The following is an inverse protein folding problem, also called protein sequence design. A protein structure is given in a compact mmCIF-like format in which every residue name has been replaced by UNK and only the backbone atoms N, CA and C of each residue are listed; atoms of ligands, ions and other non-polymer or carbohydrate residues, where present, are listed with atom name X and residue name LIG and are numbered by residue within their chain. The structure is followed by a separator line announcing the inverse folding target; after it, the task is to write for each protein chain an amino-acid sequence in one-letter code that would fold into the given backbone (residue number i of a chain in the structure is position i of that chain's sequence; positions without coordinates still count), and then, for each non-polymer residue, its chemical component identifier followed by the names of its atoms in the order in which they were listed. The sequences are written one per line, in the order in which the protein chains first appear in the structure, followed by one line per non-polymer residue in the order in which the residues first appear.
data_IF_733964385860
#
_entry.id   IF_733964385860
#
_cell.length_a   1.000
_cell.length_b   1.000
_cell.length_c   1.000
_cell.angle_alpha   90.00
_cell.angle_beta   90.00
_cell.angle_gamma   90.00
#
_symmetry.space_group_name_H-M   'P 1'
#
loop_
_entity.id
_entity.type
_entity.pdbx_description
1 polymer ?
#
# COMPACT_ATOMS: atom_id res chain seq x y z
N UNK A 1 -0.60 -6.03 -7.51
CA UNK A 1 0.37 -5.04 -7.07
C UNK A 1 0.35 -4.02 -8.75
N UNK A 2 1.39 -2.90 -8.40
CA UNK A 2 1.70 -2.09 -8.82
C UNK A 2 2.66 -0.74 -8.95
N UNK A 3 3.24 -0.31 -9.91
CA UNK A 3 3.84 1.18 -9.18
C UNK A 3 3.34 2.24 -9.51
N UNK A 4 3.62 3.52 -9.45
CA UNK A 4 2.34 4.52 -9.57
C UNK A 4 1.30 4.38 -10.27
N UNK A 5 0.47 4.26 -11.31
CA UNK A 5 -0.35 4.83 -12.06
C UNK A 5 -1.23 2.99 -11.63
N UNK A 6 -0.64 2.12 -11.63
CA UNK A 6 -0.35 0.89 -11.10
C UNK A 6 -0.54 0.68 -9.60
N UNK A 7 -0.18 1.29 -9.34
CA UNK A 7 -0.22 1.28 -7.48
C UNK A 7 -1.42 1.65 -7.22
N UNK A 8 -1.84 2.68 -8.11
CA UNK A 8 -3.08 3.64 -7.57
C UNK A 8 -4.30 2.54 -8.07
N UNK A 9 -4.44 1.75 -8.36
CA UNK A 9 -4.84 0.64 -9.50
C UNK A 9 -5.24 -0.26 -8.03
N UNK A 10 -4.18 -1.01 -7.82
CA UNK A 10 -3.94 -1.84 -6.80
C UNK A 10 -4.68 -0.88 -5.64
N UNK A 11 -5.13 -0.46 -5.27
CA UNK A 11 -5.49 0.44 -4.05
C UNK A 11 -6.91 -0.12 -4.37
N UNK A 12 -7.29 1.00 -5.74
CA UNK A 12 -8.69 0.50 -5.78
C UNK A 12 -9.24 -1.04 -6.33
N UNK A 13 -8.37 -1.70 -6.70
CA UNK A 13 -8.57 -3.27 -6.85
C UNK A 13 -9.00 -3.57 -5.30
N UNK A 14 -8.37 -3.63 -4.40
CA UNK A 14 -8.48 -4.44 -2.76
C UNK A 14 -9.63 -3.64 -2.26
N UNK A 15 -10.21 -2.28 -3.08
CA UNK A 15 -11.53 -1.80 -2.00
C UNK A 15 -12.69 -2.31 -2.96
N UNK A 16 -12.54 -2.54 -3.93
CA UNK A 16 -13.74 -3.09 -5.05
C UNK A 16 -14.02 -4.61 -4.61
N UNK A 17 -12.72 -5.00 -4.26
CA UNK A 17 -12.61 -6.83 -4.22
C UNK A 17 -12.01 -7.28 -3.55
N UNK A 18 -12.55 -7.14 -2.40
CA UNK A 18 -11.30 -7.14 -1.04
C UNK A 18 -11.06 -8.94 -1.11
N UNK A 19 -12.03 -9.82 -1.55
CA UNK A 19 -12.16 -10.84 -1.14
C UNK A 19 -11.49 -11.63 -2.24
N UNK A 20 -11.03 -11.02 -3.27
CA UNK A 20 -9.98 -11.16 -4.59
C UNK A 20 -8.61 -10.72 -4.06
N UNK A 21 -8.84 -10.12 -4.11
CA UNK A 21 -6.90 -8.89 -3.63
C UNK A 21 -6.89 -8.96 -2.09
N UNK A 22 -6.38 -9.88 -1.86
CA UNK A 22 -6.20 -9.69 -0.23
C UNK A 22 -4.54 -9.23 0.24
N UNK A 23 -3.99 -9.39 -0.78
CA UNK A 23 -2.39 -8.72 -0.67
C UNK A 23 -2.05 -7.76 -1.90
N UNK A 24 -1.60 -6.88 -1.43
CA UNK A 24 -1.85 -5.39 -2.12
C UNK A 24 0.11 -5.09 -2.25
N UNK A 25 0.47 -5.53 -3.31
CA UNK A 25 1.49 -4.84 -3.05
C UNK A 25 1.79 -3.13 -3.98
N UNK A 26 1.95 -2.30 -3.44
CA UNK A 26 1.81 -0.67 -3.74
C UNK A 26 3.01 0.48 -3.40
N UNK A 27 3.30 0.80 -4.85
CA UNK A 27 4.95 1.26 -4.86
C UNK A 27 4.79 2.83 -5.55
N UNK A 28 5.07 3.39 -4.73
CA UNK A 28 4.85 5.26 -5.17
C UNK A 28 3.63 5.55 -5.63
N UNK A 29 2.28 5.02 -4.90
CA UNK A 29 1.11 5.52 -5.82
C UNK A 29 0.66 6.58 -6.48
N UNK A 30 -0.17 6.90 -7.50
CA UNK A 30 -0.50 8.17 -7.59
C UNK A 30 -1.60 8.74 -7.07
N UNK A 31 -1.43 8.66 -5.87
CA UNK A 31 -2.71 9.50 -4.72
C UNK A 31 -2.85 10.72 -5.00
N UNK A 32 -2.12 11.39 -5.50
CA UNK A 32 -2.67 12.99 -5.71
C UNK A 32 -3.20 13.27 -7.10
N UNK A 33 -4.02 11.74 -7.88
CA UNK A 33 -4.87 11.79 -8.86
C UNK A 33 -6.34 11.99 -7.76
N UNK A 34 -6.37 10.86 -7.28
CA UNK A 34 -7.70 10.83 -6.32
C UNK A 34 -7.34 11.17 -4.68
N UNK A 35 -7.02 12.42 -4.35
CA UNK A 35 -6.54 12.91 -2.77
C UNK A 35 -7.71 12.30 -1.87
N UNK A 36 -8.77 12.10 -2.19
CA UNK A 36 -9.68 11.69 -1.50
C UNK A 36 -9.98 10.31 -1.36
N UNK A 37 -9.36 9.54 -1.51
CA UNK A 37 -9.65 7.86 -1.85
C UNK A 37 -10.67 7.74 -0.50
N UNK A 38 -11.97 6.66 -0.93
CA UNK A 38 -12.72 5.73 0.35
C UNK A 38 -11.91 4.57 0.61
N UNK A 39 -11.54 4.61 1.75
CA UNK A 39 -11.36 3.08 2.42
C UNK A 39 -12.63 2.24 2.85
N UNK A 40 -13.66 2.03 1.58
CA UNK A 40 -14.75 1.31 1.93
C UNK A 40 -14.42 0.30 2.30
N UNK A 41 -13.69 -0.43 1.71
CA UNK A 41 -13.57 -2.27 2.39
C UNK A 41 -12.98 -2.20 3.42
N UNK A 42 -12.97 -1.27 4.48
CA UNK A 42 -12.81 -1.48 5.91
C UNK A 42 -14.02 -1.47 6.54
N UNK A 43 -15.28 -1.28 6.25
CA UNK A 43 -16.48 -1.01 6.48
C UNK A 43 -17.07 -2.57 6.44
N UNK A 44 -16.70 -4.08 5.83
CA UNK A 44 -16.90 -4.70 6.11
C UNK A 44 -17.34 -5.74 7.37
N UNK A 45 -18.55 -5.94 7.67
CA UNK A 45 -18.51 -7.29 8.40
C UNK A 45 -17.71 -7.96 8.72
N UNK A 46 -17.40 -8.84 7.78
CA UNK A 46 -16.32 -10.03 7.79
C UNK A 46 -14.77 -9.37 6.87
N UNK A 47 -14.14 -8.43 7.91
CA UNK A 47 -12.98 -8.40 7.17
C UNK A 47 -12.04 -9.69 7.11
N UNK A 48 -11.53 -9.36 5.82
CA UNK A 48 -10.40 -10.20 4.82
C UNK A 48 -8.89 -10.16 5.14
N UNK A 49 -8.78 -11.29 5.63
CA UNK A 49 -7.19 -11.42 5.55
C UNK A 49 -6.31 -10.41 4.86
N UNK A 50 -6.07 -9.41 5.03
CA UNK A 50 -5.36 -8.31 3.74
C UNK A 50 -4.20 -7.98 4.62
N UNK A 51 -3.29 -7.78 3.06
CA UNK A 51 -1.53 -7.53 3.76
C UNK A 51 -1.48 -6.80 2.72
N UNK A 52 -0.92 -5.06 3.50
CA UNK A 52 -0.39 -4.09 2.34
C UNK A 52 0.73 -3.65 2.34
N UNK A 53 2.02 -3.41 1.72
CA UNK A 53 3.08 -3.38 1.04
C UNK A 53 2.93 -1.60 0.98
N UNK A 54 3.02 -0.83 1.05
CA UNK A 54 3.60 0.68 0.47
C UNK A 54 4.92 0.72 0.80
N UNK A 55 5.31 1.28 -0.31
CA UNK A 55 6.83 2.13 -0.77
C UNK A 55 6.29 3.31 -1.09
N UNK A 56 7.22 3.98 -0.96
CA UNK A 56 7.25 5.96 -1.19
C UNK A 56 9.39 5.87 -1.82
N UNK A 57 9.40 6.59 -2.51
CA UNK A 57 11.03 7.37 -2.47
C UNK A 57 11.20 8.53 -2.36
N UNK A 58 12.41 8.92 -1.44
CA UNK A 58 12.37 10.18 -0.98
C UNK A 58 12.90 11.36 -2.28
N UNK A 59 13.73 10.52 -3.29
CA UNK A 59 13.70 11.13 -3.97
C UNK A 59 12.85 11.32 -5.48
N UNK A 60 11.20 11.32 -5.29
CA UNK A 60 10.62 11.53 -6.38
C UNK A 60 9.58 12.40 -6.84
N UNK A 61 9.57 12.63 -5.39
CA UNK A 61 8.59 14.47 -5.88
C UNK A 61 8.67 15.04 -4.15
N UNK A 62 8.49 15.83 -4.11
CA UNK A 62 8.42 16.89 -2.66
C UNK A 62 7.46 16.40 -1.78
N UNK A 63 6.61 15.41 -2.51
CA UNK A 63 5.03 15.20 -1.68
C UNK A 63 4.78 13.79 -1.78
N UNK A 64 5.79 12.86 -2.07
CA UNK A 64 5.40 10.99 -2.41
C UNK A 64 5.25 10.86 -0.72
N UNK A 65 5.98 10.54 -0.61
CA UNK A 65 6.32 10.45 1.22
C UNK A 65 5.57 10.84 2.23
N UNK A 66 4.35 11.88 2.08
CA UNK A 66 4.03 12.43 2.84
C UNK A 66 2.37 12.04 2.20
N UNK A 67 2.12 11.76 0.93
CA UNK A 67 1.16 11.27 0.89
C UNK A 67 0.79 9.94 1.09
N UNK A 68 1.93 8.85 0.87
CA UNK A 68 1.99 7.10 1.25
C UNK A 68 1.55 7.67 2.75
N UNK A 69 2.43 8.51 3.92
CA UNK A 69 2.22 7.99 5.06
C UNK A 69 0.88 8.65 5.56
N UNK A 70 0.29 9.21 4.78
CA UNK A 70 -1.20 9.69 5.31
C UNK A 70 -2.29 8.85 4.67
N UNK A 71 -2.01 8.64 3.51
CA UNK A 71 -2.92 7.23 3.65
C UNK A 71 -2.26 6.15 4.18
N UNK A 72 -1.36 5.82 4.61
CA UNK A 72 -1.00 4.71 5.58
C UNK A 72 -1.58 5.32 7.14
N UNK A 73 -1.64 6.14 7.52
CA UNK A 73 -2.26 6.70 8.56
C UNK A 73 -4.01 6.65 8.42
N UNK A 74 -4.59 7.19 7.17
CA UNK A 74 -6.21 7.24 7.72
C UNK A 74 -6.36 5.60 7.14
N UNK A 75 -5.55 4.41 7.04
CA UNK A 75 -5.85 3.16 7.13
C UNK A 75 -5.80 2.44 8.31
N UNK A 76 -4.79 3.19 9.36
CA UNK A 76 -4.79 2.91 10.67
C UNK A 76 -5.72 3.46 11.87
N UNK A 77 -6.78 4.74 11.28
CA UNK A 77 -7.40 5.51 12.13
C UNK A 77 -8.56 4.98 11.63
N UNK A 78 -8.95 3.83 10.80
CA UNK A 78 -10.18 3.37 10.76
C UNK A 78 -11.21 2.57 11.83
N UNK A 79 -12.06 2.74 12.81
CA UNK A 79 -12.67 2.67 13.54
C UNK A 79 -12.49 0.86 13.43
N UNK A 80 -12.48 -0.05 13.88
CA UNK A 80 -13.00 -1.57 13.24
C UNK A 80 -11.21 -1.98 12.87
N UNK A 81 -10.43 -1.25 12.84
CA UNK A 81 -8.76 -2.08 12.19
C UNK A 81 -8.65 -3.21 12.57
N UNK A 82 -9.08 -3.98 12.12
CA UNK A 82 -8.73 -5.43 12.36
C UNK A 82 -7.00 -5.97 12.29
N UNK A 83 -6.95 -7.11 13.43
CA UNK A 83 -6.33 -8.25 13.01
C UNK A 83 -5.94 -8.83 12.48
N UNK A 84 -6.60 -9.08 11.71
CA UNK A 84 -6.45 -9.21 9.73
C UNK A 84 -6.31 -8.30 8.84
N UNK A 85 -5.91 -7.26 8.76
CA UNK A 85 -5.40 -6.19 8.06
C UNK A 85 -3.40 -5.94 8.81
N UNK A 86 -3.33 -5.98 8.27
CA UNK A 86 -1.20 -5.84 8.24
C UNK A 86 -0.77 -5.08 7.25
N UNK A 87 -0.70 -4.04 7.75
CA UNK A 87 0.11 -2.86 6.65
C UNK A 87 1.56 -2.71 6.63
N UNK A 88 2.32 -2.37 5.87
CA UNK A 88 3.96 -2.76 6.07
C UNK A 88 4.36 -1.15 5.44
N UNK A 89 5.00 -0.07 5.41
CA UNK A 89 5.66 0.98 4.74
C UNK A 89 6.92 1.23 5.02
N UNK A 90 7.47 0.76 3.76
CA UNK A 90 8.94 1.15 3.33
C UNK A 90 9.33 2.36 3.00
N UNK A 91 10.38 3.18 3.16
CA UNK A 91 10.94 4.58 2.64
C UNK A 91 12.44 4.09 2.20
N UNK A 92 12.46 4.89 1.12
CA UNK A 92 13.78 4.67 0.68
C UNK A 92 14.19 6.18 0.40
N UNK A 93 14.48 6.88 1.06
CA UNK A 93 14.91 8.07 0.83
C UNK A 93 15.72 8.90 -0.43
N UNK A 94 16.50 7.90 -0.78
CA UNK A 94 17.29 8.18 -2.10
C UNK A 94 16.49 7.56 -3.74
N UNK A 95 15.41 7.08 -3.11
CA UNK A 95 14.42 6.33 -3.92
C UNK A 95 13.99 7.34 -5.19
N UNK A 96 13.90 7.13 -6.44
CA UNK A 96 13.52 7.77 -7.62
C UNK A 96 12.22 7.11 -8.20
N UNK A 97 11.95 7.95 -8.96
CA UNK A 97 10.35 7.04 -9.43
C UNK A 97 10.44 6.30 -10.85
N UNK A 98 11.28 5.54 -10.72
CA UNK A 98 11.41 4.39 -12.20
C UNK A 98 11.60 3.18 -11.54
N UNK A 99 11.84 2.23 -12.46
CA UNK A 99 11.82 0.83 -12.45
C UNK A 99 12.46 0.19 -11.78
N UNK A 100 14.12 1.02 -11.88
CA UNK A 100 15.17 0.75 -10.96
C UNK A 100 14.86 0.13 -9.77
N UNK A 101 14.16 1.18 -8.77
CA UNK A 101 14.23 1.37 -7.70
C UNK A 101 12.81 0.90 -7.06
N UNK A 102 12.19 0.46 -8.07
CA UNK A 102 11.02 -0.60 -7.90
C UNK A 102 11.39 -2.14 -7.41
N UNK A 103 12.55 -2.28 -8.69
CA UNK A 103 12.62 -3.87 -8.77
C UNK A 103 13.26 -4.00 -7.67
N UNK A 104 14.39 -3.08 -6.48
CA UNK A 104 14.91 -3.84 -5.74
C UNK A 104 14.30 -3.87 -4.21
N UNK A 105 12.74 -3.11 -4.87
CA UNK A 105 11.97 -3.61 -3.47
C UNK A 105 11.67 -4.34 -3.76
N UNK A 106 11.05 -5.35 -5.10
CA UNK A 106 10.22 -6.38 -5.36
C UNK A 106 10.07 -7.41 -4.27
N UNK A 107 11.36 -7.82 -4.32
CA UNK A 107 11.97 -8.89 -3.37
C UNK A 107 11.60 -8.94 -2.13
N UNK A 108 11.64 -7.88 -1.70
CA UNK A 108 11.39 -7.67 0.07
C UNK A 108 9.53 -7.81 0.01
N UNK A 109 8.90 -7.03 -1.07
CA UNK A 109 7.38 -6.83 -0.69
C UNK A 109 6.93 -7.86 -0.84
N UNK A 110 7.31 -8.94 -1.66
CA UNK A 110 6.80 -10.41 -2.35
C UNK A 110 6.88 -11.12 -1.02
N UNK A 111 8.38 -11.52 -0.41
CA UNK A 111 8.42 -12.04 0.68
C UNK A 111 7.77 -11.58 2.22
N UNK A 112 7.29 -10.55 1.92
CA UNK A 112 6.32 -9.91 3.25
C UNK A 112 4.60 -10.47 2.88
N UNK A 113 4.79 -10.02 1.65
CA UNK A 113 3.38 -10.62 1.42
C UNK A 113 2.82 -11.62 1.69
N UNK A 114 3.76 -12.94 1.35
CA UNK A 114 3.70 -13.94 0.83
C UNK A 114 4.44 -15.29 2.15
N UNK A 115 5.46 -14.94 2.40
CA UNK A 115 6.42 -15.74 3.01
C UNK A 115 6.72 -15.44 4.37
N UNK A 116 6.11 -14.00 4.63
CA UNK A 116 6.07 -14.04 6.12
C UNK A 116 5.31 -14.25 6.93
N UNK A 117 5.58 -14.93 8.14
CA UNK A 117 4.73 -15.20 9.49
C UNK A 117 4.51 -14.15 10.61
N UNK A 118 5.32 -13.04 10.19
CA UNK A 118 5.76 -12.30 11.35
C UNK A 118 4.16 -10.71 11.32
N UNK A 119 3.67 -9.90 11.67
CA UNK A 119 3.23 -9.17 12.09
C UNK A 119 3.58 -7.56 12.48
N UNK A 120 4.56 -7.79 11.19
CA UNK A 120 5.36 -6.71 11.69
C UNK A 120 5.11 -5.21 10.38
#
# INVERSE_FOLDING_TARGET
GGSSMGGLVSIFSGIMYPEVFGKLMIFSPSLWVVPKIKLSFLDMEEPQDTRIYLYAGGNESATMIDHVKNFRKRLLKREGFSDKMKVRLSINREGKHNETYWSDEFPKAIEWLFFSTKNE
#
